data_IF_106706504439
#
_entry.id   IF_106706504439
#
_cell.length_a   1.000
_cell.length_b   1.000
_cell.length_c   1.000
_cell.angle_alpha   90.00
_cell.angle_beta   90.00
_cell.angle_gamma   90.00
#
_symmetry.space_group_name_H-M   'P 1'
#
loop_
_entity.id
_entity.type
_entity.pdbx_description
1 polymer ?
#
# COMPACT_ATOMS: atom_id res chain seq x y z
N UNK A 1 -26.75 -12.48 -4.00
CA UNK A 1 -27.11 -11.23 -3.26
C UNK A 1 -26.01 -10.66 -4.76
N UNK A 2 -26.60 -9.43 -5.57
CA UNK A 2 -25.99 -8.81 -6.04
C UNK A 2 -25.23 -7.67 -5.51
N UNK A 3 -25.93 -7.13 -4.58
CA UNK A 3 -25.88 -6.26 -3.83
C UNK A 3 -25.39 -6.44 -2.21
N UNK A 4 -23.95 -6.20 -1.87
CA UNK A 4 -23.44 -6.33 -0.40
C UNK A 4 -24.35 -5.86 0.56
N UNK A 5 -25.02 -4.48 0.79
CA UNK A 5 -26.22 -3.86 1.64
C UNK A 5 -27.36 -5.10 2.27
N UNK A 6 -27.90 -5.71 0.64
CA UNK A 6 -28.86 -6.47 0.86
C UNK A 6 -28.79 -7.80 1.79
N UNK A 7 -27.22 -8.40 1.26
CA UNK A 7 -26.93 -9.49 2.24
C UNK A 7 -26.56 -9.28 3.56
N UNK A 8 -26.05 -7.86 3.72
CA UNK A 8 -25.66 -7.55 4.85
C UNK A 8 -27.10 -7.12 6.23
N UNK A 9 -28.38 -7.05 5.37
CA UNK A 9 -29.31 -6.96 5.94
C UNK A 9 -29.84 -8.07 6.17
N UNK A 10 -30.06 -8.92 5.22
CA UNK A 10 -30.59 -10.13 5.60
C UNK A 10 -30.19 -11.74 5.99
N UNK A 11 -28.62 -11.42 6.43
CA UNK A 11 -27.75 -12.73 6.72
C UNK A 11 -27.23 -11.87 8.29
N UNK A 12 -27.08 -13.21 8.54
CA UNK A 12 -26.56 -13.67 9.93
C UNK A 12 -25.32 -13.92 10.30
N UNK A 13 -24.28 -12.88 9.97
CA UNK A 13 -22.88 -13.48 9.89
C UNK A 13 -22.25 -12.54 11.05
N UNK A 14 -21.02 -13.99 11.32
CA UNK A 14 -19.86 -13.62 12.39
C UNK A 14 -18.89 -12.51 11.57
N UNK A 15 -18.89 -12.86 10.48
CA UNK A 15 -17.20 -11.99 9.60
C UNK A 15 -17.53 -12.37 8.34
N UNK A 16 -17.01 -11.04 7.15
CA UNK A 16 -17.01 -11.17 5.76
C UNK A 16 -15.73 -11.26 5.47
N UNK A 17 -15.56 -11.54 4.15
CA UNK A 17 -14.35 -11.12 3.63
C UNK A 17 -14.62 -10.02 2.36
N UNK A 18 -14.18 -9.09 1.99
CA UNK A 18 -13.60 -7.93 1.31
C UNK A 18 -12.70 -7.93 0.15
N UNK A 19 -13.14 -8.89 -0.88
CA UNK A 19 -11.83 -8.92 -2.57
C UNK A 19 -12.75 -8.17 -3.59
N UNK A 20 -13.41 -7.10 -2.99
CA UNK A 20 -13.41 -6.16 -4.42
C UNK A 20 -12.20 -5.03 -4.89
N UNK A 21 -12.43 -4.42 -5.66
CA UNK A 21 -11.76 -3.43 -6.12
C UNK A 21 -11.32 -1.91 -5.06
N UNK A 22 -9.90 -1.75 -4.93
CA UNK A 22 -9.57 -0.58 -4.15
C UNK A 22 -10.66 0.13 -3.52
N UNK A 23 -10.85 0.83 -4.41
CA UNK A 23 -12.26 1.86 -4.15
C UNK A 23 -13.29 1.72 -3.33
N UNK A 24 -13.84 0.36 -3.50
CA UNK A 24 -14.74 -0.09 -2.77
C UNK A 24 -14.67 -0.80 -1.11
N UNK A 25 -13.50 -0.75 -1.03
CA UNK A 25 -13.03 -1.70 0.28
C UNK A 25 -13.65 -1.04 1.72
N UNK A 26 -13.36 0.21 1.54
CA UNK A 26 -14.06 1.46 2.42
C UNK A 26 -14.91 1.07 3.26
N UNK A 27 -15.78 1.68 2.30
CA UNK A 27 -17.10 1.95 2.12
C UNK A 27 -17.83 -0.02 2.43
N UNK A 28 -17.67 -0.90 2.08
CA UNK A 28 -18.26 -2.33 2.14
C UNK A 28 -17.48 -2.47 3.65
N UNK A 29 -16.39 -2.22 4.01
CA UNK A 29 -15.83 -2.26 5.41
C UNK A 29 -16.54 -1.79 6.30
N UNK A 30 -17.05 0.01 6.11
CA UNK A 30 -17.18 0.37 7.22
C UNK A 30 -18.95 -0.19 7.53
N UNK A 31 -19.56 -0.32 6.07
CA UNK A 31 -21.33 -0.83 6.27
C UNK A 31 -21.07 -2.34 7.15
N UNK A 32 -20.43 -3.48 7.24
CA UNK A 32 -20.19 -4.65 7.69
C UNK A 32 -19.74 -4.03 9.24
N UNK A 33 -18.53 -3.54 9.40
CA UNK A 33 -18.30 -3.06 10.86
C UNK A 33 -19.57 -2.67 11.81
N UNK A 34 -20.32 -1.59 11.00
CA UNK A 34 -21.05 -1.03 11.66
C UNK A 34 -22.04 -1.49 12.26
N UNK A 35 -22.48 -2.88 11.48
CA UNK A 35 -23.46 -3.37 11.82
C UNK A 35 -22.83 -4.92 13.16
N UNK A 36 -21.34 -4.67 13.42
CA UNK A 36 -20.66 -5.35 14.17
C UNK A 36 -20.17 -6.80 14.05
N UNK A 37 -20.20 -7.06 12.30
CA UNK A 37 -19.65 -8.08 11.28
C UNK A 37 -17.83 -7.41 11.12
N UNK A 38 -17.06 -9.03 12.28
CA UNK A 38 -15.83 -8.65 11.76
C UNK A 38 -15.47 -8.81 9.92
N UNK A 39 -14.47 -8.27 10.01
CA UNK A 39 -13.90 -8.79 8.31
C UNK A 39 -12.16 -8.78 8.08
N UNK A 40 -12.53 -9.48 6.87
CA UNK A 40 -10.97 -9.15 6.26
C UNK A 40 -11.00 -9.23 4.84
N UNK A 41 -10.05 -8.08 4.82
CA UNK A 41 -10.31 -7.01 3.95
C UNK A 41 -8.60 -7.07 2.84
N UNK A 42 -9.12 -7.53 1.52
CA UNK A 42 -8.20 -7.25 0.46
C UNK A 42 -7.11 -5.96 0.51
N UNK A 43 -5.81 -6.26 0.15
CA UNK A 43 -4.91 -4.82 0.12
C UNK A 43 -4.80 -3.95 -1.07
N UNK A 44 -4.77 -2.83 -1.31
CA UNK A 44 -4.64 -2.23 0.00
C UNK A 44 -5.61 -2.39 0.88
N UNK A 45 -5.27 -1.89 2.37
CA UNK A 45 -6.84 -1.66 2.87
C UNK A 45 -7.73 -0.96 2.59
N UNK A 46 -7.44 0.14 1.92
CA UNK A 46 -8.18 1.25 1.23
C UNK A 46 -7.66 2.13 0.27
N UNK A 47 -8.55 2.88 -0.50
CA UNK A 47 -8.29 3.70 -1.55
C UNK A 47 -7.25 4.99 -1.50
N UNK A 48 -7.24 5.33 -0.25
CA UNK A 48 -6.90 6.94 0.12
C UNK A 48 -6.35 6.95 1.78
N UNK A 49 -5.85 7.52 2.19
CA UNK A 49 -4.86 7.78 3.81
C UNK A 49 -5.97 7.95 4.92
N UNK A 50 -7.22 8.77 4.67
CA UNK A 50 -8.15 8.93 5.78
C UNK A 50 -8.86 7.80 5.68
N UNK A 51 -9.30 6.96 4.94
CA UNK A 51 -10.00 6.22 4.85
C UNK A 51 -9.20 4.83 5.79
N UNK A 52 -8.28 4.46 5.78
CA UNK A 52 -7.06 3.85 6.35
C UNK A 52 -7.55 4.22 8.33
N UNK A 53 -6.80 5.50 8.01
CA UNK A 53 -7.33 5.79 9.80
C UNK A 53 -8.61 5.37 10.23
N UNK A 54 -9.82 6.07 9.25
CA UNK A 54 -11.44 5.80 9.71
C UNK A 54 -11.49 4.42 9.73
N UNK A 55 -10.91 3.70 9.17
CA UNK A 55 -11.34 1.94 9.38
C UNK A 55 -10.62 1.72 10.15
N UNK A 56 -9.79 1.62 11.00
CA UNK A 56 -8.82 1.49 11.81
C UNK A 56 -9.53 1.98 13.64
N UNK A 57 -9.82 3.10 13.49
CA UNK A 57 -10.51 4.16 14.33
C UNK A 57 -12.22 3.34 14.53
N UNK A 58 -12.61 3.02 13.78
CA UNK A 58 -13.98 2.32 13.62
C UNK A 58 -13.87 1.28 14.41
N UNK A 59 -13.12 0.04 13.84
CA UNK A 59 -12.42 -1.45 13.97
C UNK A 59 -12.11 -1.10 15.82
N UNK A 60 -11.64 -0.14 16.29
CA UNK A 60 -11.28 -0.50 18.22
C UNK A 60 -12.24 0.32 17.99
N UNK A 61 -13.75 1.33 18.15
CA UNK A 61 -14.65 2.01 18.44
C UNK A 61 -15.46 0.70 18.83
N UNK A 62 -15.50 0.04 17.34
CA UNK A 62 -17.05 -1.60 17.55
C UNK A 62 -16.20 -2.64 18.02
N UNK A 63 -14.94 -2.97 18.14
CA UNK A 63 -14.35 -4.17 19.01
C UNK A 63 -14.46 -5.19 17.91
N UNK A 64 -14.03 -4.64 16.41
CA UNK A 64 -14.34 -5.55 15.44
C UNK A 64 -12.81 -6.32 15.44
N UNK A 65 -12.98 -7.87 15.22
CA UNK A 65 -11.69 -8.34 14.54
C UNK A 65 -11.20 -7.88 12.99
N UNK A 66 -10.41 -7.37 13.01
CA UNK A 66 -9.90 -7.61 11.63
C UNK A 66 -8.66 -8.00 11.13
N UNK A 67 -8.38 -8.20 9.93
CA UNK A 67 -7.23 -8.69 9.23
C UNK A 67 -7.12 -8.10 7.74
N UNK A 68 -6.11 -7.68 7.38
CA UNK A 68 -5.50 -7.68 5.83
C UNK A 68 -5.14 -8.57 5.24
N UNK A 69 -5.32 -9.02 3.82
CA UNK A 69 -5.13 -9.61 3.21
C UNK A 69 -3.63 -9.46 2.52
N UNK A 70 -2.77 -9.02 3.40
CA UNK A 70 -1.17 -9.07 2.85
C UNK A 70 -0.71 -10.53 4.03
N UNK A 71 -0.95 -11.51 2.77
CA UNK A 71 -0.58 -12.66 3.46
C UNK A 71 0.98 -13.11 3.77
N UNK A 72 1.48 -12.32 3.33
CA UNK A 72 3.45 -12.35 3.47
C UNK A 72 3.10 -12.21 4.87
N UNK A 73 2.39 -11.14 5.65
CA UNK A 73 2.75 -10.78 6.94
C UNK A 73 2.69 -11.96 8.12
N UNK A 74 2.15 -13.26 7.72
CA UNK A 74 2.28 -14.50 8.45
C UNK A 74 3.39 -15.18 8.65
N UNK A 75 4.19 -15.26 7.47
CA UNK A 75 5.59 -15.98 7.04
C UNK A 75 6.37 -16.00 8.08
N UNK A 76 6.71 -17.15 8.49
CA UNK A 76 7.84 -16.95 9.49
C UNK A 76 9.20 -16.36 9.94
N UNK A 77 9.58 -16.30 8.40
CA UNK A 77 10.89 -15.72 8.35
C UNK A 77 10.68 -14.04 8.56
N UNK A 78 9.93 -13.54 8.14
CA UNK A 78 9.59 -12.32 8.88
C UNK A 78 9.91 -11.60 10.09
N UNK A 79 9.45 -12.90 11.02
CA UNK A 79 9.57 -13.33 12.41
C UNK A 79 11.71 -13.42 12.61
N UNK A 80 11.75 -14.25 12.07
CA UNK A 80 13.25 -14.42 11.66
C UNK A 80 14.19 -13.16 11.64
N UNK A 81 13.74 -12.40 10.65
CA UNK A 81 13.97 -10.79 10.58
C UNK A 81 14.28 -9.64 11.31
N UNK A 82 12.78 -10.04 12.25
CA UNK A 82 12.46 -8.80 13.36
C UNK A 82 13.49 -9.33 14.47
N UNK A 83 13.70 -10.58 14.44
CA UNK A 83 15.10 -11.09 15.75
C UNK A 83 16.13 -10.55 15.02
N UNK A 84 16.61 -10.52 13.89
CA UNK A 84 18.14 -10.14 13.57
C UNK A 84 18.86 -8.69 13.54
N UNK A 85 16.91 -8.04 13.32
CA UNK A 85 17.31 -6.46 14.06
C UNK A 85 17.09 -6.38 15.40
N UNK A 86 16.64 -7.52 15.89
CA UNK A 86 16.06 -6.81 17.96
C UNK A 86 17.56 -7.03 18.55
N UNK A 87 18.01 -8.18 17.66
CA UNK A 87 19.49 -8.72 18.04
C UNK A 87 20.92 -7.49 17.87
N UNK A 88 20.49 -6.52 16.81
CA UNK A 88 21.52 -6.03 16.72
C UNK A 88 22.13 -6.46 15.40
N UNK A 89 22.20 -7.15 14.57
CA UNK A 89 22.88 -8.06 13.75
C UNK A 89 23.49 -7.34 12.61
N UNK A 90 23.08 -6.04 12.21
CA UNK A 90 23.70 -5.59 10.99
C UNK A 90 23.55 -3.54 11.73
N UNK A 91 23.62 -3.91 13.02
CA UNK A 91 23.77 -2.04 13.85
C UNK A 91 22.40 -1.97 13.37
N UNK A 92 22.19 -0.08 13.71
CA UNK A 92 21.28 0.82 13.64
C UNK A 92 21.11 0.93 11.89
N UNK A 93 19.71 0.40 11.50
CA UNK A 93 19.26 0.37 10.44
C UNK A 93 19.54 2.41 10.02
N UNK A 94 19.67 2.60 8.83
CA UNK A 94 19.96 3.95 8.13
C UNK A 94 19.16 4.20 6.87
N UNK A 95 19.25 3.05 5.93
CA UNK A 95 18.17 3.02 4.12
C UNK A 95 17.66 1.79 4.64
N UNK A 96 16.68 1.94 3.81
CA UNK A 96 16.10 0.89 3.19
C UNK A 96 15.40 0.96 1.64
N UNK A 97 15.94 -0.06 0.99
CA UNK A 97 15.43 0.00 -0.39
C UNK A 97 13.78 -1.00 -0.35
N UNK A 98 13.22 -0.82 -1.03
CA UNK A 98 12.32 -1.45 -1.46
C UNK A 98 11.60 -1.54 -2.77
N UNK A 99 11.26 -2.71 -3.43
CA UNK A 99 11.01 -2.50 -5.24
C UNK A 99 10.43 -3.68 -5.65
N UNK A 100 9.65 -3.56 -6.99
CA UNK A 100 8.73 -4.18 -7.59
C UNK A 100 9.11 -4.34 -8.94
N UNK A 101 8.73 -5.37 -9.83
CA UNK A 101 8.98 -5.26 -11.69
C UNK A 101 7.06 -4.71 -11.63
N UNK A 102 6.11 -4.37 -10.74
CA UNK A 102 4.89 -4.03 -11.59
C UNK A 102 4.94 -2.70 -12.34
N UNK A 103 4.21 -2.31 -12.53
CA UNK A 103 2.76 -3.22 -12.90
C UNK A 103 3.08 -4.08 -14.32
N UNK A 104 1.90 -5.22 -14.50
CA UNK A 104 1.81 -6.08 -15.20
C UNK A 104 0.28 -6.14 -15.89
N UNK A 105 -0.46 -4.50 -15.61
CA UNK A 105 -1.25 -4.02 -16.01
C UNK A 105 -1.41 -2.38 -16.90
N UNK A 106 -2.23 -2.35 -17.83
CA UNK A 106 -2.12 -1.38 -18.29
C UNK A 106 -1.76 0.05 -17.43
N UNK A 107 -0.77 0.73 -17.22
CA UNK A 107 -0.27 1.54 -16.52
C UNK A 107 0.49 3.35 -17.33
N UNK A 108 0.14 4.59 -16.98
CA UNK A 108 0.67 5.74 -17.35
C UNK A 108 0.33 5.85 -18.60
N UNK A 109 -1.23 5.26 -19.62
CA UNK A 109 -1.66 5.31 -20.49
C UNK A 109 -2.95 6.08 -19.93
N UNK A 110 -3.54 6.24 -21.47
CA UNK A 110 -5.27 7.15 -21.22
C UNK A 110 -6.13 6.49 -20.63
N UNK A 111 -6.79 6.50 -19.78
CA UNK A 111 -8.14 5.87 -19.25
C UNK A 111 -8.84 5.86 -21.11
N UNK A 112 -9.19 4.27 -21.19
CA UNK A 112 -9.66 4.24 -22.19
C UNK A 112 -11.51 4.75 -22.19
N UNK A 113 -12.05 5.20 -23.37
CA UNK A 113 -12.95 5.89 -23.43
C UNK A 113 -14.20 5.14 -23.06
N UNK A 114 -15.49 5.51 -22.47
CA UNK A 114 -16.48 4.76 -21.90
C UNK A 114 -17.33 3.91 -23.11
N UNK A 115 -18.06 2.67 -23.52
CA UNK A 115 -18.05 2.48 -24.03
C UNK A 115 -19.43 1.65 -23.70
N UNK A 116 -20.70 2.18 -23.48
CA UNK A 116 -22.02 0.90 -22.83
C UNK A 116 -22.00 0.10 -23.43
N UNK A 117 -22.35 -0.21 -24.99
CA UNK A 117 -22.37 -1.17 -25.95
C UNK A 117 -21.61 -2.40 -25.34
N UNK A 118 -20.14 -1.97 -25.18
CA UNK A 118 -19.47 -2.89 -25.01
C UNK A 118 -19.72 -3.56 -23.24
N UNK A 119 -21.06 -3.31 -22.49
CA UNK A 119 -21.13 -3.95 -21.04
C UNK A 119 -21.72 -5.06 -21.22
N UNK A 120 -20.63 -5.95 -20.60
CA UNK A 120 -21.35 -7.82 -20.19
C UNK A 120 -22.58 -7.44 -19.75
N UNK A 121 -23.51 -8.75 -20.51
CA UNK A 121 -24.36 -9.01 -19.68
C UNK A 121 -24.40 -9.84 -18.31
N UNK A 122 -25.78 -9.41 -17.18
CA UNK A 122 -26.04 -9.29 -15.68
C UNK A 122 -24.80 -8.54 -14.74
N UNK A 123 -23.90 -7.11 -15.73
CA UNK A 123 -22.84 -6.87 -15.07
C UNK A 123 -23.92 -5.21 -14.67
N UNK A 124 -23.80 -5.21 -13.12
CA UNK A 124 -24.18 -4.18 -12.65
C UNK A 124 -23.23 -3.32 -12.25
N UNK A 125 -22.79 -2.04 -13.42
CA UNK A 125 -22.01 -1.32 -13.60
C UNK A 125 -21.91 0.17 -12.27
N UNK A 126 -22.90 0.62 -12.04
CA UNK A 126 -23.51 1.40 -11.07
C UNK A 126 -23.04 0.64 -9.48
N UNK A 127 -22.79 -0.69 -8.99
CA UNK A 127 -22.41 -1.49 -8.14
C UNK A 127 -21.26 -1.30 -7.89
N UNK A 128 -20.45 -1.85 -9.17
CA UNK A 128 -18.90 -2.24 -9.68
C UNK A 128 -18.22 -0.72 -9.27
N UNK A 129 -18.70 0.62 -9.90
CA UNK A 129 -18.11 1.90 -9.54
C UNK A 129 -18.44 2.12 -7.87
N UNK A 130 -19.44 1.70 -7.37
CA UNK A 130 -19.60 2.52 -5.73
C UNK A 130 -19.56 3.99 -5.56
N UNK A 131 -18.30 4.14 -5.09
CA UNK A 131 -18.18 5.29 -4.52
C UNK A 131 -17.47 6.45 -5.93
N UNK A 132 -16.59 5.96 -6.88
CA UNK A 132 -16.29 6.96 -7.67
C UNK A 132 -17.18 6.93 -8.81
N UNK A 133 -16.74 8.07 -9.45
CA UNK A 133 -17.46 9.20 -10.02
C UNK A 133 -17.64 7.70 -11.68
N UNK A 134 -19.36 7.77 -11.97
CA UNK A 134 -19.42 7.32 -12.94
C UNK A 134 -19.68 8.30 -14.56
N UNK A 135 -18.81 7.52 -14.98
CA UNK A 135 -18.83 8.22 -16.81
C UNK A 135 -18.77 7.25 -17.71
N UNK A 136 -19.86 6.10 -17.05
CA UNK A 136 -20.61 5.01 -18.51
C UNK A 136 -19.72 4.11 -18.22
N UNK A 137 -19.83 3.03 -18.46
CA UNK A 137 -19.24 1.31 -18.46
C UNK A 137 -17.57 1.64 -19.70
N UNK A 138 -16.73 1.23 -18.75
CA UNK A 138 -15.12 1.63 -19.43
C UNK A 138 -14.71 0.21 -19.84
N UNK A 139 -14.59 -0.49 -20.90
CA UNK A 139 -14.32 -1.49 -21.29
C UNK A 139 -12.58 -1.49 -20.99
N UNK A 140 -12.30 -2.86 -20.62
CA UNK A 140 -10.79 -3.46 -20.07
C UNK A 140 -10.35 -3.02 -18.85
N UNK A 141 -11.51 -2.09 -18.12
CA UNK A 141 -11.14 -1.92 -16.74
C UNK A 141 -11.02 -2.84 -16.02
N UNK A 142 -12.63 -3.39 -16.05
CA UNK A 142 -12.54 -4.96 -15.30
C UNK A 142 -11.88 -6.15 -16.14
N UNK A 143 -11.29 -7.38 -15.35
CA UNK A 143 -11.45 -7.72 -14.03
C UNK A 143 -10.09 -7.23 -13.30
N UNK A 144 -9.34 -6.45 -14.00
CA UNK A 144 -7.95 -6.07 -13.47
C UNK A 144 -6.97 -5.24 -13.99
N UNK A 145 -7.41 -4.30 -15.15
CA UNK A 145 -6.48 -3.03 -15.50
C UNK A 145 -6.99 -2.07 -14.80
N UNK A 146 -8.16 -1.76 -13.95
CA UNK A 146 -8.86 -1.03 -13.28
C UNK A 146 -7.53 -0.21 -11.92
N UNK A 147 -6.69 -1.29 -11.62
CA UNK A 147 -5.52 -1.01 -10.79
C UNK A 147 -4.46 0.08 -11.47
N UNK A 148 -4.69 0.26 -12.83
CA UNK A 148 -3.30 1.26 -13.31
C UNK A 148 -3.90 2.67 -13.32
N UNK A 149 -5.33 3.21 -12.74
CA UNK A 149 -6.55 4.09 -12.80
C UNK A 149 -6.95 4.58 -11.31
N UNK A 150 -6.33 6.15 -11.24
CA UNK A 150 -6.21 6.73 -9.79
C UNK A 150 -7.83 6.77 -9.42
N UNK A 151 -9.04 6.94 -9.79
CA UNK A 151 -10.78 6.21 -9.52
C UNK A 151 -10.79 5.11 -9.05
N UNK A 152 -10.05 4.01 -9.02
CA UNK A 152 -10.79 3.07 -8.58
C UNK A 152 -9.21 1.76 -8.35
N UNK A 153 -8.26 2.59 -8.33
CA UNK A 153 -6.59 1.33 -8.00
C UNK A 153 -5.81 2.61 -7.48
N UNK A 154 -4.46 1.92 -6.93
CA UNK A 154 -3.53 2.82 -6.14
C UNK A 154 -2.52 2.47 -6.99
N UNK A 155 -2.47 1.78 -8.34
CA UNK A 155 -1.48 1.48 -8.89
C UNK A 155 -0.17 0.57 -8.55
N UNK A 156 0.71 0.54 -8.92
CA UNK A 156 2.02 -0.64 -8.14
C UNK A 156 2.18 -0.54 -7.06
N UNK A 157 2.43 0.88 -6.24
CA UNK A 157 2.43 1.01 -4.40
C UNK A 157 1.62 0.68 -4.20
N UNK A 158 0.41 0.78 -4.28
CA UNK A 158 -0.53 -0.09 -3.90
C UNK A 158 -1.08 -1.19 -3.48
N UNK A 159 -0.70 -2.25 -4.65
CA UNK A 159 -0.65 -3.41 -4.97
C UNK A 159 0.18 -4.11 -4.52
N UNK A 160 1.53 -3.79 -4.29
CA UNK A 160 2.79 -4.37 -3.90
C UNK A 160 3.61 -3.84 -2.68
N UNK A 161 2.94 -2.42 -2.41
CA UNK A 161 3.82 -1.96 -0.99
C UNK A 161 2.98 -2.28 0.39
N UNK A 162 1.74 -2.80 0.04
CA UNK A 162 1.58 -3.50 1.50
C UNK A 162 2.32 -4.96 1.91
N UNK A 163 2.62 -5.51 0.28
CA UNK A 163 3.44 -6.74 0.94
C UNK A 163 5.44 -6.92 1.30
N UNK A 164 5.65 -5.95 0.61
CA UNK A 164 6.83 -5.50 0.68
C UNK A 164 7.47 -4.38 1.90
N UNK A 165 6.83 -3.13 1.80
CA UNK A 165 7.19 -2.51 3.16
C UNK A 165 6.57 -2.95 4.08
N UNK A 166 5.70 -3.75 4.43
CA UNK A 166 4.90 -5.18 5.66
C UNK A 166 6.79 -5.05 6.63
N UNK A 167 7.32 -5.78 5.57
CA UNK A 167 8.31 -6.26 6.15
C UNK A 167 9.60 -5.36 6.55
N UNK A 168 9.97 -4.30 6.57
CA UNK A 168 10.75 -3.01 7.40
C UNK A 168 9.90 -2.26 8.01
N UNK A 169 8.93 -2.01 7.68
CA UNK A 169 8.17 -1.08 8.69
C UNK A 169 7.68 -1.68 10.24
N UNK A 170 7.53 -3.21 9.71
CA UNK A 170 7.03 -3.84 11.47
C UNK A 170 8.56 -4.31 11.98
N UNK A 171 9.24 -4.79 11.07
CA UNK A 171 10.80 -4.69 12.13
C UNK A 171 11.52 -3.38 12.60
N UNK A 172 11.24 -2.19 12.03
CA UNK A 172 12.04 -1.51 12.42
C UNK A 172 10.89 -0.45 13.37
N UNK A 173 9.67 -0.80 13.36
CA UNK A 173 8.86 0.15 13.66
C UNK A 173 8.62 0.93 13.40
N UNK A 174 8.06 1.78 12.25
CA UNK A 174 8.43 2.71 11.19
C UNK A 174 6.89 2.90 11.12
N UNK A 175 6.28 3.98 11.58
CA UNK A 175 4.70 3.78 11.64
C UNK A 175 4.52 5.25 11.38
N UNK A 176 5.19 6.56 11.27
CA UNK A 176 5.34 7.75 11.31
C UNK A 176 6.13 8.70 10.58
N UNK A 177 6.14 8.15 8.92
CA UNK A 177 7.04 9.68 8.28
C UNK A 177 6.90 11.08 8.15
N UNK A 178 7.39 11.65 8.45
CA UNK A 178 7.90 13.20 9.14
C UNK A 178 7.96 13.60 7.24
N UNK A 179 8.17 13.03 5.96
CA UNK A 179 8.71 13.29 4.95
C UNK A 179 8.77 12.66 4.25
N UNK A 180 8.08 13.07 2.94
CA UNK A 180 7.48 11.88 1.54
C UNK A 180 8.57 13.01 0.50
N UNK A 181 8.90 12.29 -1.03
CA UNK A 181 8.98 13.30 -2.21
C UNK A 181 9.00 12.18 -3.26
N UNK A 182 8.77 12.53 -4.36
CA UNK A 182 8.34 10.99 -5.42
C UNK A 182 8.75 11.99 -6.71
N UNK A 183 9.71 11.02 -6.94
CA UNK A 183 10.02 11.54 -8.72
C UNK A 183 8.99 10.09 -9.71
N UNK A 184 8.64 10.33 -10.66
CA UNK A 184 7.98 9.69 -11.83
C UNK A 184 8.83 10.19 -13.08
N UNK A 185 8.63 9.21 -14.13
CA UNK A 185 9.11 9.12 -15.62
C UNK A 185 8.47 10.30 -16.13
N UNK A 186 8.78 10.93 -16.96
CA UNK A 186 7.93 12.12 -17.92
C UNK A 186 8.26 11.57 -19.18
N UNK A 187 7.12 11.68 -19.94
CA UNK A 187 7.24 10.53 -21.20
C UNK A 187 8.15 12.00 -22.05
N UNK A 188 9.18 12.19 -22.47
CA UNK A 188 9.94 13.02 -23.13
C UNK A 188 8.98 13.72 -24.55
N UNK A 189 8.98 15.23 -25.32
CA UNK A 189 8.60 15.02 -26.08
C UNK A 189 8.25 14.86 -27.39
N UNK A 190 7.19 14.94 -27.72
CA UNK A 190 7.02 14.86 -28.92
C UNK A 190 7.15 15.32 -30.60
N UNK A 191 7.10 15.05 -31.45
CA UNK A 191 7.51 15.78 -32.22
C UNK A 191 7.48 17.53 -32.11
N UNK A 192 8.49 18.35 -32.57
CA UNK A 192 8.74 19.62 -32.40
C UNK A 192 8.50 20.10 -30.84
N UNK A 193 9.46 19.29 -30.22
CA UNK A 193 9.69 19.86 -28.48
C UNK A 193 7.98 20.04 -27.82
N UNK A 194 6.82 19.46 -28.73
CA UNK A 194 5.55 19.73 -27.67
C UNK A 194 5.90 18.35 -26.64
N UNK A 195 5.31 19.11 -25.22
CA UNK A 195 5.39 17.77 -24.20
C UNK A 195 4.25 16.49 -24.38
N UNK A 196 5.15 15.83 -23.96
CA UNK A 196 3.87 14.49 -23.92
C UNK A 196 2.32 14.91 -23.17
N UNK A 197 1.64 13.89 -23.63
CA UNK A 197 0.40 14.52 -22.60
C UNK A 197 0.66 13.66 -21.51
N UNK A 198 0.27 14.37 -20.46
CA UNK A 198 0.52 13.32 -18.49
C UNK A 198 -1.15 13.31 -18.33
N UNK A 199 -1.54 11.96 -18.37
CA UNK A 199 -2.78 11.46 -17.79
C UNK A 199 -2.71 11.23 -16.31
N UNK A 200 -3.70 12.74 -15.99
CA UNK A 200 -4.25 13.04 -14.87
C UNK A 200 -5.07 11.36 -14.01
N UNK A 201 -5.68 10.76 -15.09
CA UNK A 201 -6.31 9.56 -14.52
C UNK A 201 -5.33 8.64 -14.42
N UNK A 202 -4.36 8.22 -15.03
CA UNK A 202 -3.59 7.58 -15.07
C UNK A 202 -2.44 7.04 -13.82
N UNK A 203 -2.21 6.24 -12.89
CA UNK A 203 -1.08 5.81 -12.22
C UNK A 203 -0.06 5.88 -13.09
N UNK A 204 1.34 6.60 -12.69
CA UNK A 204 2.53 6.37 -13.80
C UNK A 204 3.41 4.83 -14.04
N UNK A 205 4.21 4.58 -15.35
CA UNK A 205 4.51 3.41 -15.29
C UNK A 205 5.68 2.96 -14.23
N UNK A 206 5.88 4.28 -13.99
CA UNK A 206 7.14 3.49 -12.66
C UNK A 206 7.24 4.94 -11.68
N UNK A 207 7.62 5.00 -10.25
CA UNK A 207 7.64 5.55 -9.62
C UNK A 207 9.11 5.50 -8.43
N UNK A 208 9.73 6.34 -7.92
CA UNK A 208 10.64 6.63 -7.14
C UNK A 208 10.37 7.65 -6.22
N UNK A 209 10.12 6.51 -4.79
CA UNK A 209 9.28 7.28 -4.09
C UNK A 209 10.09 7.61 -2.28
N UNK A 210 10.51 8.46 -1.90
CA UNK A 210 11.19 8.70 -0.98
C UNK A 210 10.69 9.04 0.51
N UNK A 211 10.77 8.27 1.64
CA UNK A 211 10.34 8.24 3.12
C UNK A 211 11.02 8.41 3.94
N UNK A 212 11.03 9.61 5.10
CA UNK A 212 12.28 9.32 5.86
C UNK A 212 11.22 9.51 7.28
N UNK A 213 11.98 8.64 8.15
CA UNK A 213 11.14 8.27 9.21
C UNK A 213 12.17 8.70 10.57
N UNK A 214 11.83 9.28 11.40
CA UNK A 214 12.85 9.45 12.92
C UNK A 214 12.96 8.17 13.57
N UNK A 215 13.72 8.00 14.20
CA UNK A 215 13.90 6.92 15.46
C UNK A 215 13.22 6.53 15.55
N UNK A 216 12.89 4.85 16.03
CA UNK A 216 11.86 4.30 16.63
C UNK A 216 12.15 3.50 17.80
N UNK A 217 11.46 2.67 18.38
CA UNK A 217 11.96 2.19 19.62
C UNK A 217 12.82 0.56 19.60
N UNK A 218 12.32 0.14 18.16
CA UNK A 218 13.19 -0.84 17.43
C UNK A 218 14.53 -0.31 16.90
N UNK A 219 14.36 0.47 16.62
CA UNK A 219 15.88 1.45 15.61
C UNK A 219 16.24 2.58 15.81
N UNK A 220 16.97 2.75 16.51
CA UNK A 220 17.34 4.02 16.95
C UNK A 220 17.98 5.05 16.61
N UNK A 221 18.29 4.97 15.00
CA UNK A 221 18.29 6.45 14.05
C UNK A 221 17.57 6.59 13.09
N UNK A 222 17.47 7.25 12.47
CA UNK A 222 16.73 8.03 11.39
C UNK A 222 16.94 7.17 10.57
N UNK A 223 15.42 6.75 9.50
CA UNK A 223 15.74 5.83 8.35
C UNK A 223 15.04 6.85 7.27
N UNK A 224 15.59 6.24 6.56
CA UNK A 224 15.15 6.58 4.61
C UNK A 224 14.83 5.24 3.76
N UNK A 225 13.15 5.21 3.47
CA UNK A 225 12.66 3.95 3.14
C UNK A 225 12.54 4.85 1.64
N UNK A 226 12.93 4.14 0.70
CA UNK A 226 12.64 3.85 -0.80
C UNK A 226 12.11 3.03 -1.69
N UNK A 227 11.29 3.10 -2.32
CA UNK A 227 10.33 2.28 -3.06
C UNK A 227 10.77 2.76 -4.22
N UNK A 228 10.64 1.80 -5.18
CA UNK A 228 10.68 1.82 -6.44
C UNK A 228 9.72 0.56 -7.19
N UNK A 229 9.00 1.22 -8.54
CA UNK A 229 8.57 0.25 -9.09
C UNK A 229 9.13 0.48 -10.91
N UNK A 230 8.25 -0.02 -11.76
CA UNK A 230 8.18 -0.07 -13.30
C UNK A 230 9.52 -0.57 -13.73
N UNK A 231 10.07 -1.70 -12.59
CA UNK A 231 11.82 -2.18 -13.24
C UNK A 231 12.78 -0.86 -12.61
N UNK A 232 12.37 -0.32 -11.38
CA UNK A 232 13.45 0.50 -10.84
C UNK A 232 13.91 -0.39 -9.97
N UNK A 233 15.41 -0.61 -9.68
CA UNK A 233 16.17 -1.49 -8.76
C UNK A 233 17.07 -0.47 -8.28
N UNK A 234 17.34 -1.06 -6.62
CA UNK A 234 18.57 -0.70 -6.25
C UNK A 234 19.92 -0.48 -6.80
N UNK A 235 20.61 -0.17 -6.39
CA UNK A 235 22.84 -0.43 -7.47
C UNK A 235 22.24 -1.93 -6.01
N UNK A 236 23.52 -3.15 -6.83
CA UNK A 236 24.08 -3.93 -6.56
C UNK A 236 24.56 -3.53 -5.29
N UNK A 237 24.53 -4.64 -3.91
CA UNK A 237 25.21 -4.35 -2.68
C UNK A 237 26.89 -4.80 -3.58
N UNK A 238 27.64 -4.32 -2.54
CA UNK A 238 28.91 -5.26 -2.93
C UNK A 238 29.01 -6.38 -1.93
N UNK A 239 28.73 -6.08 -1.03
CA UNK A 239 28.57 -7.45 0.21
C UNK A 239 27.53 -8.45 -0.77
N UNK A 240 26.82 -8.27 -1.46
CA UNK A 240 26.27 -9.64 -2.03
C UNK A 240 27.31 -10.02 -3.30
N UNK A 241 27.43 -11.20 -3.57
CA UNK A 241 28.07 -11.69 -4.60
C UNK A 241 28.23 -11.78 -5.91
N UNK A 242 28.50 -11.92 -6.84
CA UNK A 242 28.32 -11.70 -8.22
C UNK A 242 26.78 -12.85 -8.72
N UNK A 243 27.09 -13.39 -7.86
CA UNK A 243 26.26 -15.10 -7.89
C UNK A 243 24.88 -15.18 -7.70
N UNK A 244 24.63 -13.83 -6.77
CA UNK A 244 23.33 -13.82 -6.33
C UNK A 244 23.02 -12.48 -6.85
N UNK A 245 21.85 -12.27 -7.78
CA UNK A 245 20.65 -11.75 -8.11
C UNK A 245 19.62 -11.24 -6.54
N UNK A 246 19.42 -9.80 -6.39
CA UNK A 246 18.65 -9.37 -5.81
C UNK A 246 17.11 -9.47 -6.46
N UNK A 247 17.25 -10.19 -7.82
CA UNK A 247 15.97 -10.39 -7.65
C UNK A 247 14.63 -9.11 -8.74
N UNK A 248 14.23 -9.45 -8.86
CA UNK A 248 12.66 -8.28 -9.97
C UNK A 248 12.01 -7.66 -8.59
N UNK A 249 12.03 -8.00 -7.75
CA UNK A 249 11.28 -7.73 -6.14
C UNK A 249 11.97 -7.79 -4.79
N UNK A 250 11.93 -6.88 -4.04
CA UNK A 250 12.67 -7.37 -2.57
C UNK A 250 12.57 -6.16 -1.81
N UNK A 251 12.97 -6.87 -0.31
CA UNK A 251 13.77 -5.18 0.61
C UNK A 251 15.23 -5.87 0.72
N UNK A 252 15.91 -4.55 0.69
CA UNK A 252 17.30 -4.62 1.21
C UNK A 252 17.46 -3.57 2.66
N UNK A 253 18.02 -4.04 3.83
CA UNK A 253 17.50 -3.31 4.80
C UNK A 253 19.02 -2.92 5.13
N UNK A 254 19.75 -1.85 5.34
CA UNK A 254 21.28 -1.41 4.95
C UNK A 254 21.54 -0.83 6.26
N UNK A 255 22.24 -1.57 7.40
CA UNK A 255 22.88 -0.74 8.60
C UNK A 255 24.07 -0.59 8.77
N UNK A 256 24.69 -0.54 10.03
CA UNK A 256 25.97 -0.05 10.13
C UNK A 256 26.82 -1.01 9.73
N UNK A 257 27.08 -2.35 10.09
CA UNK A 257 27.98 -3.94 10.31
C UNK A 257 27.47 -4.55 9.34
N UNK A 258 26.09 -4.30 8.36
CA UNK A 258 25.48 -5.37 7.35
C UNK A 258 24.43 -4.95 6.72
N UNK A 259 23.60 -5.94 5.86
CA UNK A 259 22.84 -6.08 5.47
C UNK A 259 21.83 -6.95 5.45
N UNK A 260 20.01 -6.95 5.70
CA UNK A 260 19.42 -7.95 5.34
C UNK A 260 18.78 -7.86 4.25
N UNK A 261 18.31 -9.10 3.29
CA UNK A 261 17.90 -8.82 1.99
C UNK A 261 16.89 -9.84 2.01
N UNK A 262 15.35 -9.89 1.50
CA UNK A 262 14.93 -10.45 1.52
C UNK A 262 13.80 -10.42 0.22
N UNK A 263 12.89 -11.59 -0.65
CA UNK A 263 12.34 -11.79 -1.72
C UNK A 263 11.12 -10.34 -1.22
N UNK A 264 9.96 -10.10 -2.16
CA UNK A 264 8.32 -9.61 -2.07
C UNK A 264 8.07 -10.94 -0.36
N UNK A 265 7.37 -10.04 0.18
CA UNK A 265 6.48 -11.01 1.56
C UNK A 265 7.64 -11.66 2.41
N UNK A 266 8.83 -10.99 2.44
CA UNK A 266 10.03 -10.94 3.50
C UNK A 266 10.43 -13.01 3.38
N UNK A 267 10.12 -13.32 2.50
CA UNK A 267 10.64 -15.14 2.33
C UNK A 267 12.38 -14.83 1.43
N UNK A 268 12.82 -15.97 1.91
CA UNK A 268 14.16 -16.15 1.27
C UNK A 268 15.21 -15.70 1.87
N UNK A 269 15.26 -14.87 3.03
CA UNK A 269 16.00 -14.10 4.10
C UNK A 269 17.28 -14.61 3.76
N UNK A 270 18.15 -13.09 3.81
CA UNK A 270 19.29 -13.58 3.81
C UNK A 270 20.20 -12.13 4.58
N UNK A 271 20.79 -12.52 5.79
CA UNK A 271 22.00 -11.89 6.67
C UNK A 271 23.12 -11.82 6.25
N UNK A 272 23.41 -10.55 5.70
CA UNK A 272 25.38 -10.16 5.17
C UNK A 272 25.67 -9.34 6.65
N UNK A 273 26.92 -9.68 6.66
CA UNK A 273 27.73 -8.74 7.69
C UNK A 273 29.00 -8.54 6.58
N UNK A 274 29.44 -7.13 7.56
CA UNK A 274 30.76 -6.35 6.99
C UNK A 274 32.01 -7.27 7.44
N UNK A 275 33.00 -7.18 6.33
CA UNK A 275 33.77 -8.10 6.46
C UNK A 275 33.84 -9.91 6.59
N UNK A 276 32.37 -10.41 6.81
CA UNK A 276 32.98 -11.80 6.51
C UNK A 276 31.72 -11.51 5.09
N UNK A 277 32.81 -13.32 4.23
CA UNK A 277 32.24 -13.13 3.17
C UNK A 277 30.50 -14.11 3.12
N UNK A 278 29.84 -13.85 2.07
CA UNK A 278 28.94 -14.51 1.43
C UNK A 278 27.66 -14.17 2.78
N UNK A 279 26.79 -15.16 2.45
CA UNK A 279 25.66 -15.26 3.50
C UNK A 279 25.49 -15.77 5.13
N UNK A 280 25.99 -15.10 5.99
CA UNK A 280 25.93 -15.53 7.38
C UNK A 280 24.79 -16.36 7.36
N UNK A 281 23.42 -16.17 7.45
CA UNK A 281 22.04 -16.67 7.85
C UNK A 281 21.44 -16.58 6.34
N UNK A 282 20.49 -17.61 6.64
CA UNK A 282 19.36 -17.57 5.17
C UNK A 282 17.99 -18.52 6.23
N UNK A 283 17.15 -17.69 5.44
CA UNK A 283 15.71 -18.45 5.22
C UNK A 283 15.49 -19.96 4.32
N UNK A 284 14.66 -20.80 4.69
CA UNK A 284 14.47 -21.66 3.71
C UNK A 284 13.28 -21.02 3.01
N UNK A 285 12.35 -20.67 2.94
CA UNK A 285 10.90 -20.69 2.31
C UNK A 285 11.30 -19.55 0.89
N UNK A 286 11.17 -20.22 0.18
CA UNK A 286 11.02 -19.86 -1.10
C UNK A 286 10.08 -19.86 -2.23
N UNK A 287 8.46 -19.60 -1.59
CA UNK A 287 7.69 -19.23 -1.71
C UNK A 287 6.42 -19.78 -0.94
N UNK A 288 5.45 -18.53 -1.34
CA UNK A 288 4.48 -17.99 -0.33
C UNK A 288 3.00 -18.93 -0.38
N UNK A 289 2.90 -19.69 1.29
CA UNK A 289 2.03 -20.60 1.31
C UNK A 289 1.36 -19.80 2.15
N UNK A 290 0.10 -18.97 1.79
CA UNK A 290 -0.87 -18.14 2.90
C UNK A 290 -1.72 -19.28 3.31
N UNK A 291 -1.80 -20.29 3.16
CA UNK A 291 -2.86 -21.20 3.93
C UNK A 291 -1.79 -22.20 4.86
N UNK A 292 -0.18 -22.25 4.53
CA UNK A 292 0.46 -23.52 5.66
C UNK A 292 0.63 -21.95 6.60
N UNK A 293 0.92 -20.61 5.83
CA UNK A 293 1.42 -19.50 7.10
C UNK A 293 -0.61 -19.37 8.14
N UNK A 294 -1.16 -20.10 7.80
CA UNK A 294 -2.47 -20.25 8.17
C UNK A 294 -2.96 -18.03 8.59
N UNK A 295 -2.62 -17.67 7.30
CA UNK A 295 -2.94 -16.07 7.76
C UNK A 295 -4.72 -15.77 7.72
N UNK A 296 -5.24 -16.54 7.01
CA UNK A 296 -6.71 -17.00 6.72
C UNK A 296 -7.73 -17.15 8.34
N UNK A 297 -6.51 -18.38 8.69
CA UNK A 297 -7.03 -19.58 9.89
C UNK A 297 -7.35 -18.42 11.10
N UNK A 298 -6.01 -17.82 11.15
CA UNK A 298 -5.94 -16.99 12.41
C UNK A 298 -6.89 -15.84 12.84
N UNK A 299 -7.44 -15.62 11.70
CA UNK A 299 -8.68 -14.22 11.25
C UNK A 299 -9.85 -14.79 12.50
N UNK A 300 -10.03 -15.97 11.33
CA UNK A 300 -11.63 -16.71 11.98
C UNK A 300 -11.23 -17.54 13.36
N UNK A 301 -10.14 -17.95 14.04
CA UNK A 301 -9.75 -18.14 15.21
C UNK A 301 -9.80 -17.16 15.94
N UNK A 302 -9.21 -15.97 15.85
CA UNK A 302 -9.32 -14.72 16.85
C UNK A 302 -10.97 -14.53 16.77
N UNK A 303 -12.18 -14.23 15.49
CA UNK A 303 -12.95 -14.10 15.33
C UNK A 303 -13.99 -15.36 17.08
N UNK A 304 -13.72 -16.44 17.16
CA UNK A 304 -14.19 -17.54 18.02
C UNK A 304 -13.73 -17.00 19.30
N UNK A 305 -12.44 -16.27 19.29
CA UNK A 305 -12.07 -15.64 20.78
C UNK A 305 -12.52 -14.86 21.56
N UNK A 306 -12.79 -13.66 20.20
CA UNK A 306 -13.35 -12.06 20.31
C UNK A 306 -12.39 -11.31 20.28
N UNK A 307 -12.34 -10.13 20.00
CA UNK A 307 -11.50 -8.87 19.89
C UNK A 307 -10.94 -8.69 21.79
N UNK A 308 -9.40 -8.23 21.36
CA UNK A 308 -8.91 -8.43 22.70
C UNK A 308 -8.09 -9.47 23.31
N UNK A 309 -8.45 -10.58 22.67
CA UNK A 309 -8.16 -12.25 23.06
C UNK A 309 -6.43 -11.93 22.69
N UNK A 310 -5.86 -13.16 23.27
CA UNK A 310 -4.73 -13.50 22.80
C UNK A 310 -4.17 -13.76 21.29
N UNK A 311 -5.34 -14.52 20.70
CA UNK A 311 -5.42 -14.95 19.00
C UNK A 311 -5.51 -13.52 18.44
N UNK A 312 -6.30 -12.62 19.34
CA UNK A 312 -6.53 -11.23 17.80
C UNK A 312 -5.44 -10.61 18.22
N UNK A 313 -4.54 -10.46 19.84
CA UNK A 313 -2.95 -9.87 19.71
C UNK A 313 -2.36 -10.54 18.79
N UNK A 314 -1.85 -11.27 18.46
CA UNK A 314 -1.32 -11.91 17.81
C UNK A 314 -1.53 -11.93 16.01
N UNK A 315 -2.57 -11.48 15.78
CA UNK A 315 -2.84 -11.28 14.24
C UNK A 315 -1.97 -10.24 13.86
N UNK A 316 -1.10 -10.79 12.44
CA UNK A 316 -0.54 -10.50 12.22
C UNK A 316 0.02 -9.16 10.97
N UNK A 317 -1.83 -8.70 10.70
CA UNK A 317 -2.36 -7.60 10.25
C UNK A 317 -4.09 -7.44 10.64
N UNK A 318 -4.02 -6.88 11.26
CA UNK A 318 -5.13 -6.49 11.80
C UNK A 318 -4.81 -5.21 11.30
N UNK A 319 -6.17 -4.26 11.96
CA UNK A 319 -5.95 -2.76 11.64
C UNK A 319 -5.17 -2.00 12.13
N UNK A 320 -4.91 -2.00 13.80
CA UNK A 320 -4.29 -1.22 14.29
C UNK A 320 -2.59 -1.44 13.63
N UNK A 321 -2.20 -2.52 12.76
CA UNK A 321 -0.80 -3.03 11.91
C UNK A 321 -1.42 -2.33 11.03
N UNK A 322 -2.25 -3.07 9.91
CA UNK A 322 -2.63 -2.75 8.83
C UNK A 322 -3.09 -1.27 8.14
N UNK A 323 -3.83 -0.56 9.31
CA UNK A 323 -4.04 0.94 9.02
C UNK A 323 -3.49 1.98 8.47
N UNK A 324 -1.81 1.82 9.73
CA UNK A 324 -0.85 2.93 9.66
C UNK A 324 0.12 2.22 8.75
N UNK A 325 0.38 1.02 8.27
CA UNK A 325 0.73 0.54 6.94
C UNK A 325 0.53 1.35 5.89
N UNK A 326 -0.77 1.13 5.70
CA UNK A 326 -1.96 1.47 3.98
C UNK A 326 -1.33 2.96 4.21
N UNK A 327 -1.95 3.67 5.31
CA UNK A 327 -1.38 5.26 5.59
C UNK A 327 -0.53 5.63 4.41
N UNK A 328 1.06 4.71 4.88
CA UNK A 328 1.90 4.96 4.71
C UNK A 328 2.17 4.73 3.26
N UNK A 329 1.84 3.49 2.91
CA UNK A 329 1.66 2.97 0.95
C UNK A 329 0.97 4.42 0.49
N UNK A 330 -0.64 4.58 0.95
CA UNK A 330 -1.16 5.48 0.28
C UNK A 330 -0.62 7.32 0.22
N UNK A 331 0.01 7.29 1.34
CA UNK A 331 0.86 8.49 1.59
C UNK A 331 1.66 8.80 0.07
N UNK A 332 2.53 7.92 -0.66
CA UNK A 332 3.41 7.75 -1.32
C UNK A 332 2.13 7.64 -2.52
N UNK A 333 1.08 7.35 -2.65
CA UNK A 333 0.39 8.36 -4.01
C UNK A 333 0.05 9.40 -3.82
N UNK A 334 -0.35 10.19 -2.82
CA UNK A 334 -0.25 11.20 -2.83
C UNK A 334 0.86 12.20 -3.18
N UNK A 335 1.94 11.90 -2.55
CA UNK A 335 3.18 12.44 -2.72
C UNK A 335 3.83 12.12 -4.63
N UNK A 336 3.39 11.56 -5.38
CA UNK A 336 2.93 10.55 -6.54
C UNK A 336 2.25 11.99 -7.48
N UNK A 337 1.10 11.76 -6.90
CA UNK A 337 -0.11 13.13 -7.75
C UNK A 337 0.42 13.79 -7.51
N UNK A 338 0.73 14.38 -6.46
CA UNK A 338 1.43 15.66 -6.04
C UNK A 338 2.30 16.46 -6.99
N UNK A 339 3.66 15.91 -7.42
CA UNK A 339 4.80 16.07 -8.41
C UNK A 339 3.88 15.97 -9.59
N UNK A 340 2.86 15.51 -9.87
CA UNK A 340 2.41 16.00 -11.45
C UNK A 340 1.45 16.94 -11.16
N UNK A 341 1.17 17.85 -10.11
CA UNK A 341 0.63 19.30 -9.98
C UNK A 341 1.28 20.22 -11.29
N UNK A 342 0.60 20.87 -11.35
CA UNK A 342 1.07 21.93 -12.19
C UNK A 342 1.09 23.27 -10.98
N UNK A 343 2.27 23.60 -11.80
CA UNK A 343 3.07 25.43 -10.71
C UNK A 343 1.97 25.97 -10.39
N UNK A 344 0.83 26.38 -11.38
CA UNK A 344 0.07 27.28 -11.44
C UNK A 344 -0.97 26.84 -12.76
N UNK A 345 -2.37 27.04 -12.87
CA UNK A 345 -3.33 26.46 -13.89
C UNK A 345 -2.56 27.08 -14.88
N UNK A 346 -2.03 28.11 -15.36
CA UNK A 346 -1.78 28.12 -17.08
C UNK A 346 0.04 28.01 -17.03
N UNK A 347 0.37 27.14 -16.02
CA UNK A 347 1.93 26.59 -16.22
C UNK A 347 2.19 25.10 -17.01
N UNK A 348 2.73 25.00 -17.48
CA UNK A 348 3.00 24.05 -18.17
C UNK A 348 4.17 22.92 -17.43
N UNK A 349 5.05 24.35 -16.24
CA UNK A 349 5.56 23.48 -16.11
C UNK A 349 5.15 22.85 -14.27
N UNK A 350 5.41 21.19 -14.00
CA UNK A 350 4.83 21.27 -13.09
C UNK A 350 5.59 20.63 -11.52
N UNK A 351 5.45 20.83 -10.54
CA UNK A 351 5.75 20.84 -9.22
C UNK A 351 7.08 19.85 -8.89
N UNK A 352 6.84 18.65 -9.76
CA UNK A 352 8.19 17.95 -9.46
C UNK A 352 8.06 17.51 -8.34
N UNK A 353 9.46 16.70 -8.13
CA UNK A 353 10.40 16.06 -7.19
C UNK A 353 10.10 17.93 -6.23
N UNK A 354 9.44 17.13 -4.79
CA UNK A 354 9.50 18.23 -3.80
C UNK A 354 9.36 17.44 -2.65
N UNK A 355 10.31 17.52 -1.52
CA UNK A 355 9.98 17.17 -0.45
C UNK A 355 8.56 18.22 0.02
N UNK A 356 7.61 17.08 0.29
CA UNK A 356 6.43 17.34 1.21
C UNK A 356 6.68 16.92 3.19
N UNK A 357 6.23 17.77 3.56
CA UNK A 357 6.48 17.93 5.14
C UNK A 357 5.25 17.34 5.53
N UNK A 358 5.17 16.18 6.18
CA UNK A 358 3.98 15.41 6.66
C UNK A 358 3.95 15.42 8.03
N UNK A 359 2.27 15.65 8.80
CA UNK A 359 2.21 15.91 9.94
C UNK A 359 1.10 14.40 10.35
N UNK A 360 1.78 13.27 10.20
CA UNK A 360 0.86 11.97 10.37
C UNK A 360 0.13 11.38 11.50
N UNK A 361 0.04 12.75 12.52
CA UNK A 361 -1.11 12.80 13.32
C UNK A 361 -2.28 13.30 12.97
N UNK A 362 -2.06 14.61 12.40
CA UNK A 362 -3.21 15.41 11.50
C UNK A 362 -3.72 14.87 10.21
N UNK A 363 -2.89 13.93 9.88
CA UNK A 363 -3.08 13.08 8.69
C UNK A 363 -2.90 14.70 7.35
N UNK A 364 -1.80 15.79 7.61
CA UNK A 364 -1.59 16.97 6.66
C UNK A 364 -0.49 17.39 6.41
N UNK A 365 -0.29 17.76 4.71
CA UNK A 365 0.89 17.93 4.44
C UNK A 365 1.15 19.23 4.04
N UNK A 366 2.11 19.60 5.16
CA UNK A 366 2.18 21.39 5.54
C UNK A 366 2.63 22.12 4.65
N UNK A 367 3.46 22.02 3.92
CA UNK A 367 4.02 22.77 3.15
C UNK A 367 3.48 22.79 1.64
N UNK A 368 2.48 22.29 1.53
CA UNK A 368 2.33 22.27 -0.08
C UNK A 368 0.15 22.17 0.02
N UNK A 369 -0.41 23.03 0.62
CA UNK A 369 -1.59 22.66 0.60
C UNK A 369 -2.67 21.88 -0.40
N UNK A 370 -2.48 22.05 -1.75
CA UNK A 370 -2.95 21.43 -2.46
C UNK A 370 -2.65 20.23 -2.25
N UNK A 371 -2.00 19.51 -2.05
CA UNK A 371 -1.74 18.20 -1.76
C UNK A 371 -2.72 17.38 -0.98
N UNK A 372 -3.14 17.80 -0.43
CA UNK A 372 -4.01 17.32 0.60
C UNK A 372 -5.11 16.63 0.11
N UNK A 373 -5.72 17.07 -0.90
CA UNK A 373 -7.00 16.61 -1.87
C UNK A 373 -6.29 15.23 -2.08
N UNK A 374 -5.58 15.08 -2.27
CA UNK A 374 -5.03 13.07 -2.11
C UNK A 374 -4.69 12.70 -1.04
N UNK A 375 -5.02 13.29 0.01
CA UNK A 375 -5.39 12.03 1.19
C UNK A 375 -6.71 11.89 1.35
N UNK A 376 -7.36 12.25 0.92
CA UNK A 376 -9.06 11.80 1.15
C UNK A 376 -9.51 11.71 -0.70
N UNK A 377 -10.83 10.94 -0.34
CA UNK A 377 -12.02 11.20 -1.92
C UNK A 377 -12.72 12.13 -1.38
N UNK A 378 -12.45 12.95 -3.10
CA UNK A 378 -13.68 14.37 -2.90
C UNK A 378 -15.06 13.56 -2.49
N UNK A 379 -15.48 12.54 -3.01
CA UNK A 379 -16.44 12.45 -2.36
C UNK A 379 -17.02 12.57 -0.82
N UNK A 380 -16.35 12.47 -0.35
CA UNK A 380 -16.36 12.39 1.29
C UNK A 380 -16.92 13.78 1.92
N UNK A 381 -15.98 14.83 0.87
CA UNK A 381 -16.25 16.10 1.12
C UNK A 381 -17.37 16.71 0.75
N UNK A 382 -18.62 16.19 0.16
CA UNK A 382 -19.71 16.93 0.03
C UNK A 382 -20.92 16.48 0.91
N UNK A 383 -20.78 15.54 1.21
CA UNK A 383 -22.02 14.57 2.28
C UNK A 383 -21.65 15.13 3.41
N UNK A 384 -20.41 15.30 3.84
CA UNK A 384 -20.43 15.82 4.98
C UNK A 384 -21.11 17.48 5.27
N UNK A 385 -21.49 18.18 4.54
CA UNK A 385 -21.73 19.34 4.31
C UNK A 385 -23.71 20.04 4.27
N UNK A 386 -23.80 18.48 3.82
CA UNK A 386 -25.74 18.42 3.95
C UNK A 386 -26.47 17.64 5.67
N UNK A 387 -25.15 17.00 6.36
CA UNK A 387 -25.51 16.80 7.38
C UNK A 387 -25.29 17.17 8.71
N UNK A 388 -24.92 18.87 8.10
CA UNK A 388 -25.17 20.19 8.97
C UNK A 388 -25.69 21.16 8.51
N UNK A 389 -27.18 21.00 7.45
CA UNK A 389 -27.75 22.47 7.74
C UNK A 389 -29.70 21.58 8.42
#
# INVERSE_FOLDING_TARGET
YTDYREMLEKENLDGVTISTPDHTHANISKAAMEKGIHVYVQKPLTHNVKEARMLTELARKNKIVTQMGNQGASNPEQKMIQKWIKDGRIGKVHTVHTWTNRPVWAQGSPMPNPDPSQKPEGMDWDLWIGPAKNNGYTPGLHAFSWRGYWDYGTGSLGDMGCHIMDVPIKALGMFEPYSIEASVPRTPYVADYTPAPIYDDSCPPSSYVTYKFRPSKLNDSPVKLIWMDGGLRPSHPEIITDKDDIGENGVLMIGENGLIWSDNYGINARLYINGVEGVVEKGKISEINAVEFGHQKYWVDAIRDGYGSEKYNNLTSNFDFAGPLSEIVLLGNAAIRSSLLKRSPRSNVFIGKKQLLYDSKNMVITNLDRANQYLTCLLYTSDAADESS
#
